data_IF_544958118500
#
_entry.id   IF_544958118500
#
_cell.length_a   1.000
_cell.length_b   1.000
_cell.length_c   1.000
_cell.angle_alpha   90.00
_cell.angle_beta   90.00
_cell.angle_gamma   90.00
#
_symmetry.space_group_name_H-M   'P 1'
#
loop_
_entity.id
_entity.type
_entity.pdbx_description
1 polymer ?
#
# COMPACT_ATOMS: atom_id res chain seq x y z
N UNK A 1 -18.30 -13.02 7.28
CA UNK A 1 -18.70 -11.68 7.08
C UNK A 1 -17.56 -10.78 7.37
N UNK A 2 -16.45 -10.96 7.85
CA UNK A 2 -14.98 -10.29 7.30
C UNK A 2 -14.74 -10.26 6.34
N UNK A 3 -14.28 -10.99 5.48
CA UNK A 3 -13.88 -10.52 4.13
C UNK A 3 -15.10 -9.87 3.12
N UNK A 4 -15.88 -10.58 3.53
CA UNK A 4 -17.51 -9.57 2.77
C UNK A 4 -17.24 -8.28 2.90
N UNK A 5 -17.26 -7.66 4.11
CA UNK A 5 -17.22 -6.31 4.25
C UNK A 5 -16.17 -5.55 4.10
N UNK A 6 -14.79 -6.33 3.55
CA UNK A 6 -13.51 -5.89 2.99
C UNK A 6 -13.77 -5.71 1.63
N UNK A 7 -14.25 -6.75 0.75
CA UNK A 7 -14.52 -6.74 -0.35
C UNK A 7 -15.19 -5.68 -0.92
N UNK A 8 -16.71 -5.56 0.07
CA UNK A 8 -17.71 -3.98 0.06
C UNK A 8 -17.11 -3.18 0.11
N UNK A 9 -15.85 -2.74 1.06
CA UNK A 9 -14.98 -1.36 0.84
C UNK A 9 -14.00 -1.51 0.01
N UNK A 10 -13.56 -2.38 -0.54
CA UNK A 10 -12.90 -2.29 -1.81
C UNK A 10 -13.50 -1.70 -3.05
N UNK A 11 -14.66 -2.57 -3.38
CA UNK A 11 -15.58 -2.05 -4.76
C UNK A 11 -16.32 -0.38 -4.24
N UNK A 12 -16.81 -0.54 -3.15
CA UNK A 12 -17.63 0.51 -2.79
C UNK A 12 -16.73 1.72 -2.84
N UNK A 13 -15.08 1.82 -2.56
CA UNK A 13 -14.88 2.90 -3.05
C UNK A 13 -14.25 2.90 -4.39
N UNK A 14 -14.26 2.67 -4.93
CA UNK A 14 -13.78 2.41 -6.31
C UNK A 14 -15.03 3.01 -7.42
N UNK A 15 -16.08 2.58 -7.02
CA UNK A 15 -17.53 3.12 -6.93
C UNK A 15 -17.97 4.02 -6.82
N UNK A 16 -17.50 4.93 -5.79
CA UNK A 16 -17.87 6.01 -4.91
C UNK A 16 -16.91 7.32 -5.93
N UNK A 17 -15.11 7.06 -6.26
CA UNK A 17 -14.49 7.83 -6.83
C UNK A 17 -15.01 7.61 -7.95
N UNK A 18 -15.23 6.73 -9.31
CA UNK A 18 -15.77 6.90 -10.50
C UNK A 18 -16.86 7.74 -10.82
N UNK A 19 -18.31 8.17 -9.70
CA UNK A 19 -19.40 8.65 -9.80
C UNK A 19 -18.69 10.36 -9.47
N UNK A 20 -18.02 10.37 -8.27
CA UNK A 20 -17.60 11.92 -7.51
C UNK A 20 -17.03 12.32 -8.87
N UNK A 21 -15.40 11.58 -9.56
CA UNK A 21 -14.86 11.94 -9.97
C UNK A 21 -14.56 11.64 -12.06
N UNK A 22 -15.53 11.85 -12.30
CA UNK A 22 -15.92 10.91 -14.17
C UNK A 22 -14.70 11.55 -14.56
N UNK A 23 -13.73 10.63 -15.59
CA UNK A 23 -12.86 10.85 -15.98
C UNK A 23 -11.44 10.89 -15.39
N UNK A 24 -11.60 11.00 -14.04
CA UNK A 24 -10.09 11.20 -13.16
C UNK A 24 -9.36 9.59 -13.10
N UNK A 25 -8.10 9.81 -14.06
CA UNK A 25 -7.41 8.48 -13.65
C UNK A 25 -7.21 7.74 -12.01
N UNK A 26 -7.32 7.05 -11.93
CA UNK A 26 -7.62 6.28 -10.58
C UNK A 26 -6.59 4.64 -10.51
N UNK A 27 -6.39 4.18 -11.65
CA UNK A 27 -6.18 3.01 -11.69
C UNK A 27 -6.61 2.09 -10.77
N UNK A 28 -8.05 1.83 -11.11
CA UNK A 28 -8.56 1.31 -10.29
C UNK A 28 -8.79 0.04 -10.29
N UNK A 29 -9.02 -0.97 -9.04
CA UNK A 29 -8.52 -2.26 -8.27
C UNK A 29 -9.75 -3.07 -8.43
N UNK A 30 -11.00 -2.46 -9.57
CA UNK A 30 -12.35 -3.22 -9.80
C UNK A 30 -11.78 -4.71 -10.49
N UNK A 31 -12.15 -5.71 -10.32
CA UNK A 31 -12.04 -7.28 -10.46
C UNK A 31 -10.59 -8.08 -9.69
N UNK A 32 -10.02 -7.00 -9.11
CA UNK A 32 -8.92 -7.25 -8.54
C UNK A 32 -9.12 -6.90 -6.46
N UNK A 33 -10.62 -6.79 -6.57
CA UNK A 33 -10.87 -6.58 -5.04
C UNK A 33 -10.62 -7.37 -4.18
N UNK A 34 -10.01 -8.62 -4.00
CA UNK A 34 -9.57 -9.49 -3.57
C UNK A 34 -8.20 -9.20 -2.70
N UNK A 35 -7.57 -8.40 -3.12
CA UNK A 35 -6.23 -7.61 -2.82
C UNK A 35 -6.46 -6.98 -1.34
N UNK A 36 -7.43 -6.52 -1.22
CA UNK A 36 -8.05 -6.05 -0.29
C UNK A 36 -7.53 -6.53 1.08
N UNK A 37 -9.06 -7.95 1.00
CA UNK A 37 -9.17 -9.05 2.25
C UNK A 37 -7.47 -9.46 2.21
N UNK A 38 -7.01 -9.72 0.84
CA UNK A 38 -5.47 -10.68 0.96
C UNK A 38 -4.81 -9.78 1.69
N UNK A 39 -4.31 -8.50 1.59
CA UNK A 39 -3.17 -7.65 2.24
C UNK A 39 -3.58 -7.72 3.60
N UNK A 40 -4.95 -7.84 4.03
CA UNK A 40 -5.18 -6.93 5.38
C UNK A 40 -5.73 -8.47 6.26
N UNK A 41 -5.62 -10.16 5.58
CA UNK A 41 -5.15 -11.10 6.43
C UNK A 41 -3.48 -11.18 6.27
N UNK A 42 -2.74 -10.89 5.40
CA UNK A 42 -1.31 -11.08 5.61
C UNK A 42 -0.74 -10.80 6.82
N UNK A 43 -1.37 -9.18 6.82
CA UNK A 43 -0.93 -8.35 7.49
C UNK A 43 -1.28 -8.21 9.40
N UNK A 44 -2.40 -9.20 9.47
CA UNK A 44 -3.11 -9.75 10.70
C UNK A 44 -2.15 -11.04 11.10
N UNK A 45 -2.28 -11.78 10.40
CA UNK A 45 -1.36 -13.16 10.65
C UNK A 45 0.08 -12.43 10.63
N UNK A 46 0.96 -11.47 9.91
CA UNK A 46 2.33 -11.38 10.32
C UNK A 46 2.41 -10.98 11.84
N UNK A 47 1.17 -9.91 12.28
CA UNK A 47 1.09 -9.68 13.33
C UNK A 47 1.22 -10.49 15.00
N UNK A 48 -0.11 -11.55 14.22
CA UNK A 48 -0.36 -12.77 14.74
C UNK A 48 1.53 -13.86 15.24
N UNK A 49 2.18 -13.41 13.84
CA UNK A 49 3.51 -14.26 14.18
C UNK A 49 4.25 -13.55 15.07
N UNK A 50 4.46 -12.30 15.25
CA UNK A 50 5.39 -11.52 15.91
C UNK A 50 6.28 -10.67 15.55
N UNK A 51 5.30 -10.76 14.44
CA UNK A 51 6.06 -9.22 13.06
C UNK A 51 5.52 -8.15 13.81
N UNK A 52 6.81 -7.06 13.83
CA UNK A 52 6.24 -5.87 14.36
C UNK A 52 6.17 -4.35 13.45
N UNK A 53 6.62 -4.82 12.40
CA UNK A 53 6.36 -3.93 11.15
C UNK A 53 6.43 -4.71 9.72
N UNK A 54 5.67 -3.96 9.06
CA UNK A 54 5.63 -4.30 7.35
C UNK A 54 5.72 -3.28 6.14
N UNK A 55 6.54 -3.57 5.46
CA UNK A 55 7.32 -2.80 4.53
C UNK A 55 6.26 -2.96 2.63
N UNK A 56 5.31 -1.99 2.64
CA UNK A 56 5.30 -2.49 1.07
C UNK A 56 5.91 -1.54 0.00
N UNK A 57 6.00 -2.36 -1.05
CA UNK A 57 6.40 -1.62 -2.70
C UNK A 57 4.92 -1.86 -3.21
N UNK A 58 4.47 -1.31 -4.02
CA UNK A 58 3.19 -1.97 -4.78
C UNK A 58 3.18 -0.65 -6.49
N UNK A 59 2.33 -1.01 -7.58
CA UNK A 59 2.66 -0.17 -8.54
C UNK A 59 1.45 1.20 -8.25
N UNK A 60 0.85 1.28 -9.57
CA UNK A 60 -0.51 2.07 -9.23
C UNK A 60 -1.85 1.43 -9.41
N UNK A 61 -2.17 -0.19 -9.58
CA UNK A 61 -2.85 -0.98 -9.61
C UNK A 61 -3.93 -0.78 -8.51
N UNK A 62 -4.68 -0.30 -8.16
CA UNK A 62 -5.48 0.16 -6.76
C UNK A 62 -4.37 0.29 -5.86
N UNK A 63 -3.63 1.22 -5.78
CA UNK A 63 -3.11 2.07 -4.95
C UNK A 63 -3.84 3.20 -3.61
N UNK A 64 -4.90 3.71 -4.33
CA UNK A 64 -5.73 4.58 -3.47
C UNK A 64 -6.76 3.54 -2.62
N UNK A 65 -6.82 2.58 -2.66
CA UNK A 65 -7.69 1.24 -2.65
C UNK A 65 -6.38 0.96 -1.50
N UNK A 66 -5.77 0.70 -1.61
CA UNK A 66 -4.64 0.15 -0.43
C UNK A 66 -4.30 0.88 0.60
N UNK A 67 -4.04 2.38 0.30
CA UNK A 67 -4.36 3.16 0.57
C UNK A 67 -5.37 3.82 1.70
N UNK A 68 -6.60 3.58 1.83
CA UNK A 68 -7.88 3.76 2.65
C UNK A 68 -8.07 2.63 3.07
N UNK A 69 -7.98 1.76 2.93
CA UNK A 69 -8.66 0.12 3.12
C UNK A 69 -7.75 -0.84 4.32
N UNK A 70 -6.60 0.18 3.83
CA UNK A 70 -5.38 -0.74 4.25
C UNK A 70 -4.29 0.04 5.06
N UNK A 71 -4.39 0.77 4.84
CA UNK A 71 -3.37 1.58 5.33
C UNK A 71 -3.87 2.65 6.27
N UNK A 72 -4.95 3.13 6.30
CA UNK A 72 -5.98 3.67 6.89
C UNK A 72 -5.68 5.13 6.87
N UNK A 73 -5.06 5.96 5.35
CA UNK A 73 -5.52 7.15 4.93
C UNK A 73 -6.79 7.38 4.96
N UNK A 74 -6.81 8.72 5.12
CA UNK A 74 -8.51 9.41 5.72
C UNK A 74 -8.58 9.71 4.34
N UNK A 75 -10.12 8.94 3.54
CA UNK A 75 -10.80 9.18 2.87
C UNK A 75 -11.17 10.67 2.16
N UNK A 76 -10.82 11.46 3.37
CA UNK A 76 -10.97 13.24 2.65
C UNK A 76 -9.64 13.55 1.87
N UNK A 77 -8.58 12.97 2.74
CA UNK A 77 -7.82 13.37 2.21
C UNK A 77 -7.06 13.06 0.75
N UNK A 78 -8.05 11.80 0.42
CA UNK A 78 -7.74 11.76 -0.95
C UNK A 78 -8.64 12.50 -1.67
N UNK A 79 -9.75 12.95 -1.51
CA UNK A 79 -10.73 13.41 -2.19
C UNK A 79 -10.04 15.17 -2.07
N UNK A 80 -9.63 15.87 -1.55
CA UNK A 80 -8.79 16.79 -1.75
C UNK A 80 -7.98 16.86 -2.43
N UNK A 81 -7.13 15.81 -2.80
CA UNK A 81 -5.88 15.42 -3.44
C UNK A 81 -6.96 14.76 -5.32
N UNK A 82 -8.04 14.74 -5.22
CA UNK A 82 -8.66 14.29 -6.53
C UNK A 82 -9.08 16.05 -6.43
N UNK A 83 -9.96 16.89 -5.53
CA UNK A 83 -10.20 18.24 -5.88
C UNK A 83 -8.88 19.35 -6.05
N UNK A 84 -7.74 18.87 -6.35
CA UNK A 84 -6.78 19.94 -6.50
C UNK A 84 -6.58 20.53 -5.08
N UNK A 85 -6.67 20.44 -4.09
CA UNK A 85 -6.17 20.89 -3.00
C UNK A 85 -5.09 20.25 -2.41
N UNK A 86 -3.91 21.00 -2.19
CA UNK A 86 -2.83 20.29 -1.72
C UNK A 86 -2.80 21.01 -0.57
N UNK A 87 -2.25 20.26 0.43
CA UNK A 87 -1.64 20.81 1.72
C UNK A 87 -0.19 21.70 1.06
N UNK A 88 0.16 22.50 1.73
CA UNK A 88 1.48 23.40 1.86
C UNK A 88 2.17 21.90 1.89
N UNK A 89 3.19 21.53 0.57
CA UNK A 89 4.22 20.61 0.66
C UNK A 89 5.58 20.79 1.07
N UNK A 90 6.13 20.96 1.70
CA UNK A 90 7.83 20.92 1.23
C UNK A 90 8.59 20.26 -0.01
N UNK A 91 8.08 21.16 -1.22
CA UNK A 91 8.71 20.59 -2.63
C UNK A 91 7.93 20.68 -3.40
N UNK A 92 8.34 19.85 -4.93
CA UNK A 92 7.14 20.43 -6.21
C UNK A 92 6.00 19.35 -5.77
N UNK A 93 6.17 18.23 -5.30
CA UNK A 93 4.86 16.99 -4.98
C UNK A 93 5.31 15.81 -6.07
N UNK A 94 4.06 15.05 -5.90
CA UNK A 94 4.17 14.16 -7.02
C UNK A 94 2.67 13.92 -7.50
N UNK A 95 1.88 13.35 -8.09
CA UNK A 95 1.05 12.01 -8.44
C UNK A 95 0.51 11.33 -7.28
N UNK A 96 -1.17 11.45 -7.11
CA UNK A 96 -1.82 11.23 -5.81
C UNK A 96 -1.05 9.59 -5.71
N UNK A 97 -1.04 9.10 -6.62
CA UNK A 97 -0.71 7.06 -6.65
C UNK A 97 0.37 6.52 -6.60
N UNK A 98 1.19 7.64 -6.67
CA UNK A 98 2.83 7.58 -6.12
C UNK A 98 3.24 7.59 -4.41
N UNK A 99 2.21 8.23 -3.85
CA UNK A 99 2.35 8.68 -2.48
C UNK A 99 2.50 7.47 -1.63
N UNK A 100 3.46 7.60 -0.68
CA UNK A 100 3.60 6.67 0.45
C UNK A 100 2.83 6.87 1.85
N UNK A 101 2.60 6.26 2.56
CA UNK A 101 2.13 6.21 4.09
C UNK A 101 2.42 5.40 4.62
N UNK A 102 2.11 6.05 6.04
CA UNK A 102 2.54 5.31 7.76
C UNK A 102 1.45 5.11 8.45
N UNK A 103 0.90 4.02 9.28
CA UNK A 103 0.33 4.13 10.16
C UNK A 103 0.31 2.77 10.76
N UNK A 104 -0.33 2.63 12.53
CA UNK A 104 -0.05 1.82 13.02
C UNK A 104 -1.62 1.10 13.01
N UNK A 105 -1.48 -0.38 12.71
CA UNK A 105 -2.49 -1.53 12.60
C UNK A 105 -2.61 -2.42 13.95
N UNK A 106 -4.12 -2.02 14.24
CA UNK A 106 -4.14 -3.01 15.68
C UNK A 106 -4.22 -4.48 14.71
N UNK A 107 -3.37 -6.10 15.43
CA UNK A 107 -4.01 -6.89 15.22
C UNK A 107 -4.09 -7.72 16.56
N UNK A 108 -4.42 -9.02 16.61
CA UNK A 108 -4.89 -9.82 17.49
C UNK A 108 -3.41 -10.25 18.53
N UNK A 109 -2.51 -9.77 17.38
CA UNK A 109 -0.75 -10.43 18.28
C UNK A 109 -0.12 -8.92 18.75
N UNK A 110 -0.80 -7.64 18.05
CA UNK A 110 -0.34 -6.80 19.10
C UNK A 110 -0.53 -5.54 17.67
N UNK A 111 0.63 -4.45 18.15
CA UNK A 111 0.44 -3.01 16.91
C UNK A 111 1.51 -3.54 15.79
N UNK A 112 1.02 -3.26 14.63
CA UNK A 112 1.97 -3.67 13.33
C UNK A 112 2.58 -2.30 12.88
N UNK A 113 3.28 -1.71 12.94
CA UNK A 113 3.26 -0.71 11.79
C UNK A 113 3.81 -1.04 10.38
N UNK A 114 2.91 0.00 9.49
CA UNK A 114 2.68 -0.47 8.08
C UNK A 114 3.22 0.80 7.48
N UNK A 115 4.02 0.95 6.36
CA UNK A 115 4.83 1.76 5.67
C UNK A 115 4.57 1.05 4.06
N UNK A 116 3.84 2.09 3.75
CA UNK A 116 3.75 2.05 1.67
C UNK A 116 5.04 2.85 1.17
N UNK A 117 6.24 2.55 0.84
CA UNK A 117 6.84 3.08 0.09
C UNK A 117 6.69 3.77 -0.74
N UNK A 118 7.05 5.38 -1.04
CA UNK A 118 7.26 6.03 -2.33
C UNK A 118 7.42 5.67 -3.74
N UNK A 119 7.05 5.84 -4.93
CA UNK A 119 7.78 5.07 -5.82
C UNK A 119 7.33 6.08 -7.30
N UNK A 120 8.16 6.15 -8.01
CA UNK A 120 8.17 7.23 -9.76
C UNK A 120 7.04 5.74 -10.28
N UNK A 121 6.99 6.48 -11.37
CA UNK A 121 6.07 5.63 -12.50
C UNK A 121 6.69 4.60 -13.11
N UNK A 122 8.46 4.49 -13.26
CA UNK A 122 9.11 3.49 -13.27
C UNK A 122 8.53 2.20 -12.67
N UNK A 123 8.25 1.09 -13.08
CA UNK A 123 7.61 -0.14 -12.57
C UNK A 123 8.82 -1.04 -12.35
N UNK A 124 8.46 -1.88 -11.12
CA UNK A 124 9.66 -2.77 -10.12
C UNK A 124 10.43 -1.59 -9.67
N UNK A 125 10.89 -1.48 -9.76
CA UNK A 125 12.23 -0.18 -9.46
C UNK A 125 12.37 0.17 -7.81
N UNK A 126 10.92 0.38 -6.94
CA UNK A 126 10.73 0.21 -5.82
C UNK A 126 11.16 -1.04 -5.02
N UNK A 127 10.86 -2.04 -5.85
CA UNK A 127 10.91 -3.88 -5.13
C UNK A 127 12.27 -3.67 -4.52
N UNK A 128 13.62 -3.23 -4.77
CA UNK A 128 15.11 -3.63 -4.55
C UNK A 128 15.04 -2.29 -3.27
N UNK A 129 14.35 -0.81 -3.79
CA UNK A 129 14.33 0.27 -2.52
C UNK A 129 13.52 -0.30 -1.47
N UNK A 130 12.40 -1.25 -1.24
CA UNK A 130 11.80 -1.95 -0.33
C UNK A 130 12.74 -2.92 0.30
N UNK A 131 13.43 -3.59 -0.42
CA UNK A 131 14.71 -4.44 0.22
C UNK A 131 15.62 -3.80 1.05
N UNK A 132 16.05 -2.87 0.86
CA UNK A 132 16.69 -1.97 1.07
C UNK A 132 16.36 -1.38 2.37
N UNK A 133 15.13 -0.75 2.71
CA UNK A 133 14.76 -0.28 4.26
C UNK A 133 14.25 -1.40 4.89
N UNK A 134 13.89 -2.25 4.49
CA UNK A 134 13.45 -3.67 5.93
C UNK A 134 15.28 -3.75 6.00
N UNK A 135 15.98 -4.25 5.01
CA UNK A 135 17.42 -4.75 5.80
C UNK A 135 17.47 -3.82 6.37
N UNK A 136 17.50 -2.19 6.70
CA UNK A 136 18.34 -1.35 7.92
C UNK A 136 17.42 -1.08 8.90
N UNK A 137 16.25 -1.73 8.96
CA UNK A 137 15.07 -1.90 9.49
C UNK A 137 15.50 -2.92 11.13
N UNK A 138 15.89 -4.06 9.45
CA UNK A 138 16.27 -5.11 10.60
C UNK A 138 17.78 -5.08 11.40
N UNK A 139 18.62 -4.75 10.63
CA UNK A 139 20.06 -4.12 11.21
C UNK A 139 19.94 -3.05 12.20
N UNK A 140 18.62 -2.23 12.32
CA UNK A 140 19.08 -1.43 14.00
C UNK A 140 18.20 -2.06 14.87
N UNK A 141 17.67 -3.28 14.40
CA UNK A 141 17.03 -4.25 15.73
C UNK A 141 17.67 -4.95 16.64
N UNK A 142 19.41 -4.90 15.72
CA UNK A 142 20.39 -5.82 15.72
C UNK A 142 19.73 -7.37 15.53
N UNK A 143 18.26 -7.64 14.86
CA UNK A 143 17.74 -9.10 14.70
C UNK A 143 17.99 -9.30 13.18
N UNK A 144 19.07 -9.59 12.14
CA UNK A 144 19.43 -9.45 10.71
C UNK A 144 18.50 -10.78 10.18
N UNK A 145 18.45 -12.18 11.19
CA UNK A 145 17.73 -12.81 10.81
C UNK A 145 16.20 -13.57 11.38
N UNK A 146 15.69 -12.38 11.56
CA UNK A 146 14.28 -12.28 12.74
C UNK A 146 12.98 -12.12 11.29
N UNK A 147 11.92 -12.59 11.54
CA UNK A 147 10.72 -12.25 10.82
C UNK A 147 10.36 -10.62 11.64
N UNK A 148 10.69 -10.20 12.33
CA UNK A 148 10.18 -8.72 12.51
C UNK A 148 10.08 -7.90 11.95
N UNK A 149 10.43 -7.78 10.51
CA UNK A 149 9.86 -6.82 9.51
C UNK A 149 10.18 -7.51 8.55
N UNK A 150 8.07 -7.61 8.00
CA UNK A 150 8.15 -8.40 6.42
C UNK A 150 8.30 -7.57 5.47
N UNK A 151 8.59 -7.57 4.19
CA UNK A 151 8.53 -6.87 3.12
C UNK A 151 7.34 -7.83 2.21
N UNK A 152 6.83 -7.01 1.71
CA UNK A 152 5.58 -7.00 0.46
C UNK A 152 5.32 -6.01 -0.62
N UNK A 153 6.12 -6.66 -1.14
CA UNK A 153 6.02 -6.25 -2.97
C UNK A 153 4.51 -6.72 -3.89
N UNK A 154 4.09 -5.82 -4.29
CA UNK A 154 3.24 -6.14 -5.62
C UNK A 154 3.38 -5.54 -6.71
N UNK A 155 2.78 -6.63 -7.50
CA UNK A 155 3.53 -6.22 -9.10
C UNK A 155 2.45 -6.25 -10.08
N UNK A 156 2.55 -6.07 -11.03
CA UNK A 156 1.49 -6.05 -12.55
C UNK A 156 2.04 -7.49 -13.13
N UNK A 157 1.65 -7.89 -13.75
CA UNK A 157 1.10 -9.18 -14.43
C UNK A 157 2.35 -9.20 -15.80
N UNK A 158 2.45 -8.10 -16.27
CA UNK A 158 3.43 -7.47 -17.55
C UNK A 158 4.89 -7.06 -17.20
N UNK A 159 4.34 -6.58 -15.79
CA UNK A 159 6.01 -5.72 -15.44
C UNK A 159 7.02 -6.69 -14.43
N UNK A 160 6.24 -7.70 -13.67
CA UNK A 160 6.91 -8.41 -13.11
C UNK A 160 7.94 -9.22 -13.92
N UNK A 161 7.54 -9.82 -15.03
CA UNK A 161 8.04 -10.48 -16.28
C UNK A 161 8.90 -9.65 -16.66
N UNK A 162 8.74 -8.58 -17.46
CA UNK A 162 9.39 -7.82 -18.49
C UNK A 162 10.24 -6.82 -17.74
N UNK A 163 10.42 -6.37 -16.56
CA UNK A 163 11.22 -5.50 -16.24
C UNK A 163 12.71 -6.43 -15.09
N UNK A 164 13.73 -5.90 -15.86
CA UNK A 164 15.16 -7.01 -15.25
C UNK A 164 15.72 -6.64 -13.91
N UNK A 165 15.04 -5.65 -13.62
CA UNK A 165 15.39 -5.89 -11.74
C UNK A 165 14.57 -6.25 -11.29
N UNK A 166 13.70 -6.89 -11.42
CA UNK A 166 13.11 -8.13 -10.79
C UNK A 166 13.90 -9.77 -10.53
N UNK A 167 14.63 -9.65 -11.62
CA UNK A 167 15.64 -10.90 -11.77
C UNK A 167 16.74 -11.10 -10.67
#
# INVERSE_FOLDING_TARGET
KRFLNELTAAEGLERYLGAKFPGAKRFSLEGGDALIPMLKEMVRHAGNSGTREVVLGMAHRGRLNVLINVLGKKPQDLFDEFAGKHKEHLGTGDVKYHMGFSSDIETEGGLVHLALAFNPSHLEIVSPVVMGSVRARLDRLDEPSSNKVLPITIHGDAAVTGQGVVQ
#
